data_IF_059643712835
#
_entry.id   IF_059643712835
#
_cell.length_a   1.000
_cell.length_b   1.000
_cell.length_c   1.000
_cell.angle_alpha   90.00
_cell.angle_beta   90.00
_cell.angle_gamma   90.00
#
_symmetry.space_group_name_H-M   'P 1'
#
loop_
_entity.id
_entity.type
_entity.pdbx_description
1 polymer ?
#
# COMPACT_ATOMS: atom_id res chain seq x y z
N UNK A 1 -21.55 -1.88 -22.62
CA UNK A 1 -22.02 -2.62 -21.48
C UNK A 1 -21.42 -4.22 -21.07
N UNK A 2 -20.50 -3.73 -20.49
CA UNK A 2 -19.95 -4.68 -19.72
C UNK A 2 -21.25 -5.75 -18.70
N UNK A 3 -21.08 -6.67 -18.37
CA UNK A 3 -21.78 -7.61 -17.47
C UNK A 3 -21.50 -7.31 -16.53
N UNK A 4 -22.14 -7.04 -15.44
CA UNK A 4 -21.98 -6.42 -14.03
C UNK A 4 -21.36 -7.63 -13.56
N UNK A 5 -19.82 -7.20 -13.04
CA UNK A 5 -19.45 -8.87 -12.36
C UNK A 5 -19.85 -9.05 -11.11
N UNK A 6 -19.72 -10.27 -10.64
CA UNK A 6 -20.85 -10.58 -9.27
C UNK A 6 -20.01 -9.89 -8.22
N UNK A 7 -19.24 -9.04 -8.30
CA UNK A 7 -18.59 -8.36 -6.85
C UNK A 7 -18.26 -6.96 -7.30
N UNK A 8 -19.30 -6.44 -8.03
CA UNK A 8 -19.91 -5.21 -8.11
C UNK A 8 -21.06 -4.65 -7.51
N UNK A 9 -21.51 -5.63 -6.77
CA UNK A 9 -22.56 -5.59 -5.59
C UNK A 9 -22.32 -3.97 -4.76
N UNK A 10 -23.47 -2.84 -4.44
CA UNK A 10 -23.28 -1.64 -4.34
C UNK A 10 -23.49 -2.15 -2.52
N UNK A 11 -24.84 -3.57 -2.06
CA UNK A 11 -24.71 -3.42 -0.34
C UNK A 11 -23.30 -4.06 0.07
N UNK A 12 -22.62 -4.96 -0.65
CA UNK A 12 -21.28 -5.13 -0.51
C UNK A 12 -20.09 -4.32 -0.54
N UNK A 13 -20.30 -3.84 -1.15
CA UNK A 13 -19.48 -2.26 -1.22
C UNK A 13 -19.96 -1.35 -0.18
N UNK A 14 -21.18 -0.90 -0.35
CA UNK A 14 -20.97 -0.31 1.26
C UNK A 14 -20.88 -0.53 2.81
N UNK A 15 -21.24 -2.20 2.93
CA UNK A 15 -20.43 -2.80 4.11
C UNK A 15 -18.66 -2.48 3.88
N UNK A 16 -18.22 -3.13 3.18
CA UNK A 16 -17.00 -3.00 3.43
C UNK A 16 -16.27 -1.81 2.95
N UNK A 17 -17.02 -0.47 2.53
CA UNK A 17 -16.56 0.75 3.24
C UNK A 17 -16.89 1.35 4.43
N UNK A 18 -17.57 0.62 5.12
CA UNK A 18 -18.01 1.59 6.23
C UNK A 18 -16.77 1.66 7.68
N UNK A 19 -16.70 2.45 8.43
CA UNK A 19 -16.00 2.74 9.51
C UNK A 19 -16.33 1.70 10.09
N UNK A 20 -14.94 1.08 11.28
CA UNK A 20 -14.76 0.13 11.82
C UNK A 20 -15.31 -1.02 11.36
N UNK A 21 -15.71 -1.22 9.90
CA UNK A 21 -15.42 -2.41 9.40
C UNK A 21 -13.89 -3.18 8.94
N UNK A 22 -13.86 -4.30 9.81
CA UNK A 22 -12.56 -4.61 9.17
C UNK A 22 -12.85 -6.37 9.12
N UNK A 23 -11.95 -6.90 8.71
CA UNK A 23 -11.90 -8.78 8.25
C UNK A 23 -11.99 -9.19 9.67
N UNK A 24 -11.98 -9.85 10.76
CA UNK A 24 -12.97 -10.09 11.89
C UNK A 24 -14.09 -10.01 11.77
N UNK A 25 -14.77 -8.55 11.91
CA UNK A 25 -16.09 -8.14 11.77
C UNK A 25 -17.12 -8.64 10.78
N UNK A 26 -16.14 -8.78 9.31
CA UNK A 26 -16.55 -9.18 7.90
C UNK A 26 -16.86 -10.80 8.13
N UNK A 27 -16.00 -11.08 8.56
CA UNK A 27 -16.13 -13.07 9.10
C UNK A 27 -17.58 -12.77 10.20
N UNK A 28 -17.48 -12.46 11.17
CA UNK A 28 -18.56 -12.76 11.89
C UNK A 28 -19.91 -12.47 11.70
N UNK A 29 -20.11 -11.44 10.74
CA UNK A 29 -21.35 -10.76 9.81
C UNK A 29 -21.64 -12.18 9.09
N UNK A 30 -20.69 -12.64 8.05
CA UNK A 30 -20.69 -13.81 7.18
C UNK A 30 -21.25 -15.09 8.09
N UNK A 31 -20.56 -15.17 9.12
CA UNK A 31 -20.88 -16.62 9.48
C UNK A 31 -22.08 -16.47 10.28
N UNK A 32 -22.27 -15.30 11.28
CA UNK A 32 -23.99 -15.39 11.89
C UNK A 32 -25.27 -14.97 11.00
N UNK A 33 -24.73 -14.60 10.10
CA UNK A 33 -26.33 -13.84 8.99
C UNK A 33 -26.04 -14.39 7.32
N UNK A 34 -24.94 -14.13 6.82
CA UNK A 34 -24.84 -14.62 5.78
C UNK A 34 -24.48 -13.07 4.82
N UNK A 35 -24.48 -13.78 3.88
CA UNK A 35 -24.43 -12.71 2.50
C UNK A 35 -24.61 -11.15 2.83
N UNK A 36 -23.43 -10.26 2.20
CA UNK A 36 -23.98 -8.95 2.28
C UNK A 36 -25.38 -7.94 2.04
N UNK A 37 -26.06 -8.46 1.50
CA UNK A 37 -27.78 -7.95 1.01
C UNK A 37 -28.36 -8.93 2.45
N UNK A 38 -28.12 -9.92 3.13
CA UNK A 38 -28.97 -10.15 4.35
C UNK A 38 -28.28 -9.47 5.49
N UNK A 39 -27.09 -9.14 5.40
CA UNK A 39 -26.62 -8.15 6.57
C UNK A 39 -27.15 -7.07 6.76
N UNK A 40 -27.45 -6.43 5.14
CA UNK A 40 -28.46 -5.43 5.24
C UNK A 40 -29.72 -4.96 5.03
N UNK A 41 -30.34 -6.37 5.69
CA UNK A 41 -31.67 -6.31 5.80
C UNK A 41 -31.72 -6.64 7.27
N UNK A 42 -30.58 -7.31 8.34
CA UNK A 42 -30.42 -7.79 9.61
C UNK A 42 -31.26 -6.82 10.46
N UNK A 43 -31.98 -7.10 11.46
CA UNK A 43 -32.23 -6.02 12.31
C UNK A 43 -31.03 -5.66 13.45
N UNK A 44 -31.12 -5.01 14.48
CA UNK A 44 -30.07 -4.48 14.98
C UNK A 44 -29.83 -5.38 15.84
N UNK A 45 -30.87 -6.40 16.52
CA UNK A 45 -30.30 -7.60 17.71
C UNK A 45 -29.83 -8.46 16.75
N UNK A 46 -30.06 -8.87 15.71
CA UNK A 46 -29.22 -9.97 14.85
C UNK A 46 -28.17 -9.53 14.75
N UNK A 47 -27.91 -8.18 14.24
CA UNK A 47 -26.61 -7.29 14.65
C UNK A 47 -25.66 -7.79 15.30
N UNK A 48 -26.31 -7.48 16.57
CA UNK A 48 -25.81 -7.48 17.73
C UNK A 48 -25.24 -8.78 18.42
N UNK A 49 -26.05 -9.90 17.87
CA UNK A 49 -26.24 -11.14 18.51
C UNK A 49 -25.06 -11.48 17.19
N UNK A 50 -24.30 -11.02 16.15
CA UNK A 50 -23.24 -11.75 15.61
C UNK A 50 -22.12 -11.68 16.41
N UNK A 51 -21.76 -10.85 17.27
CA UNK A 51 -20.66 -10.54 18.19
C UNK A 51 -19.73 -9.47 17.72
N UNK A 52 -20.44 -8.70 16.06
CA UNK A 52 -19.74 -7.50 16.04
C UNK A 52 -19.65 -6.03 16.91
N UNK A 53 -18.73 -5.15 17.07
CA UNK A 53 -18.98 -4.16 18.05
C UNK A 53 -20.54 -3.25 18.22
N UNK A 54 -21.07 -2.64 18.87
CA UNK A 54 -22.33 -1.26 19.11
C UNK A 54 -22.21 -0.78 17.95
N UNK A 55 -20.84 -0.18 18.38
CA UNK A 55 -20.66 0.83 17.02
C UNK A 55 -20.95 0.72 15.32
N UNK A 56 -20.40 0.13 15.29
CA UNK A 56 -20.56 -1.09 13.54
C UNK A 56 -22.01 -1.53 13.30
N UNK A 57 -23.13 -2.25 14.51
CA UNK A 57 -24.00 -2.35 14.50
C UNK A 57 -25.11 -1.02 13.95
N UNK A 58 -24.90 -0.15 14.53
CA UNK A 58 -25.30 1.47 14.48
C UNK A 58 -24.80 1.29 13.00
N UNK A 59 -23.93 2.28 12.82
CA UNK A 59 -23.03 2.40 11.13
C UNK A 59 -23.87 1.51 10.90
N UNK A 60 -24.16 -0.14 10.84
CA UNK A 60 -24.91 -0.64 9.16
C UNK A 60 -26.35 -0.53 9.20
N UNK A 61 -26.70 -0.15 10.07
CA UNK A 61 -28.51 0.03 9.95
C UNK A 61 -28.57 1.47 9.33
N UNK A 62 -27.93 2.69 9.89
CA UNK A 62 -27.27 3.83 9.28
C UNK A 62 -27.04 3.40 7.73
N UNK A 63 -26.14 2.97 7.08
CA UNK A 63 -26.13 2.38 6.02
C UNK A 63 -26.44 2.39 4.95
N UNK A 64 -27.61 1.48 5.46
CA UNK A 64 -28.45 0.90 4.70
C UNK A 64 -29.71 2.36 4.13
N UNK A 65 -29.51 3.27 4.19
CA UNK A 65 -30.76 4.63 3.97
C UNK A 65 -29.93 5.37 2.80
N UNK A 66 -28.31 4.85 2.43
CA UNK A 66 -27.05 4.93 1.54
C UNK A 66 -26.71 4.28 0.69
N UNK A 67 -27.50 3.24 0.53
CA UNK A 67 -27.29 2.16 -1.08
C UNK A 67 -27.50 2.89 -2.08
N UNK A 68 -28.08 3.50 -2.54
CA UNK A 68 -28.45 4.46 -4.04
C UNK A 68 -27.02 4.98 -4.12
N UNK A 69 -26.93 6.02 -3.02
CA UNK A 69 -25.70 6.89 -2.83
C UNK A 69 -24.49 5.99 -3.39
N UNK A 70 -24.52 5.13 -2.50
CA UNK A 70 -23.21 3.79 -2.65
C UNK A 70 -23.19 3.21 -4.16
N UNK A 71 -24.37 2.86 -4.90
CA UNK A 71 -24.39 2.20 -6.20
C UNK A 71 -24.05 3.18 -7.20
N UNK A 72 -24.43 4.72 -6.47
CA UNK A 72 -23.76 5.83 -7.64
C UNK A 72 -21.83 5.80 -7.58
N UNK A 73 -21.77 6.19 -6.88
CA UNK A 73 -20.11 6.24 -6.20
C UNK A 73 -19.54 4.54 -6.67
N UNK A 74 -20.17 3.06 -6.33
CA UNK A 74 -19.28 2.38 -7.41
C UNK A 74 -19.10 2.53 -8.92
N UNK A 75 -20.62 2.76 -9.33
CA UNK A 75 -20.36 3.37 -10.73
C UNK A 75 -19.64 4.34 -11.25
N UNK A 76 -19.38 5.49 -10.47
CA UNK A 76 -18.01 6.40 -10.48
C UNK A 76 -16.72 5.44 -10.47
N UNK A 77 -16.89 4.49 -9.24
CA UNK A 77 -15.40 4.29 -9.26
C UNK A 77 -15.33 3.50 -10.80
N UNK A 78 -15.64 2.28 -10.91
CA UNK A 78 -15.88 1.70 -12.14
C UNK A 78 -15.81 2.56 -13.47
N UNK A 79 -16.60 3.74 -13.37
CA UNK A 79 -16.36 4.37 -14.82
C UNK A 79 -14.99 5.32 -14.78
N UNK A 80 -14.71 5.59 -13.81
CA UNK A 80 -13.21 6.07 -13.56
C UNK A 80 -11.66 4.70 -13.74
N UNK A 81 -12.11 3.94 -14.32
CA UNK A 81 -11.50 2.44 -14.23
C UNK A 81 -10.85 2.08 -12.93
N UNK A 82 -11.62 2.52 -11.60
CA UNK A 82 -11.26 1.79 -10.81
C UNK A 82 -11.60 0.13 -10.74
N UNK A 83 -10.91 -0.75 -10.39
CA UNK A 83 -10.99 -2.05 -10.12
C UNK A 83 -11.62 -1.98 -8.58
N UNK A 84 -12.37 -3.16 -8.05
CA UNK A 84 -12.70 -3.19 -6.63
C UNK A 84 -12.76 -4.51 -6.53
N UNK A 85 -11.76 -5.11 -5.32
CA UNK A 85 -10.93 -5.91 -5.12
C UNK A 85 -11.37 -6.86 -3.43
N UNK A 86 -11.92 -7.54 -3.43
CA UNK A 86 -12.14 -8.61 -2.19
C UNK A 86 -10.77 -9.63 -2.06
N UNK A 87 -10.60 -9.79 -0.53
CA UNK A 87 -10.18 -11.23 -0.20
C UNK A 87 -10.02 -12.54 -0.80
N UNK A 88 -11.25 -12.40 -1.68
CA UNK A 88 -12.07 -13.34 -1.92
C UNK A 88 -11.49 -13.57 -3.57
N UNK A 89 -11.33 -12.26 -4.40
CA UNK A 89 -11.32 -12.04 -5.83
C UNK A 89 -10.32 -12.62 -6.26
N UNK A 90 -10.64 -12.96 -7.65
CA UNK A 90 -9.49 -13.63 -9.10
C UNK A 90 -8.27 -12.92 -9.07
N UNK A 91 -7.09 -13.00 -9.32
CA UNK A 91 -6.24 -12.48 -9.26
C UNK A 91 -5.56 -11.51 -8.37
N UNK A 92 -6.10 -11.45 -7.12
CA UNK A 92 -5.27 -10.65 -6.08
C UNK A 92 -3.98 -11.59 -5.85
N UNK A 93 -3.00 -10.94 -5.58
CA UNK A 93 -1.41 -11.46 -5.61
C UNK A 93 -1.39 -12.34 -3.73
N UNK A 94 -0.85 -13.20 -4.11
CA UNK A 94 -0.38 -14.19 -2.80
C UNK A 94 0.42 -13.57 -2.17
N UNK A 95 1.43 -12.60 -2.19
CA UNK A 95 2.21 -11.50 -1.60
C UNK A 95 1.37 -10.21 -0.87
N UNK A 96 -0.02 -10.17 -1.71
CA UNK A 96 -0.46 -9.29 -0.81
C UNK A 96 -1.77 -9.87 0.45
N UNK A 97 -2.01 -10.84 0.49
CA UNK A 97 -2.97 -11.81 0.90
C UNK A 97 -1.99 -12.16 2.20
N UNK A 98 -0.52 -12.65 2.23
CA UNK A 98 0.47 -13.07 2.76
C UNK A 98 1.01 -11.67 4.12
N UNK A 99 1.45 -10.74 3.22
CA UNK A 99 1.56 -9.12 3.84
C UNK A 99 0.60 -8.59 4.44
N UNK A 100 -0.76 -9.09 4.24
CA UNK A 100 -1.68 -8.12 4.96
C UNK A 100 -3.06 -8.97 5.44
N UNK A 101 -3.33 -9.62 5.83
CA UNK A 101 -4.24 -10.62 6.25
C UNK A 101 -5.64 -9.86 6.64
N UNK A 102 -5.29 -8.34 7.27
CA UNK A 102 -6.82 -7.56 7.89
C UNK A 102 -6.88 -6.58 6.43
N UNK A 103 -7.64 -7.37 5.79
CA UNK A 103 -8.50 -5.96 4.38
C UNK A 103 -9.47 -6.96 4.07
N UNK A 104 -10.28 -5.81 3.90
CA UNK A 104 -11.95 -6.77 3.10
C UNK A 104 -12.59 -5.99 2.38
N UNK A 105 -11.86 -4.87 1.76
CA UNK A 105 -12.16 -4.57 0.41
C UNK A 105 -10.59 -3.50 -0.04
N UNK A 106 -10.49 -3.46 -1.39
CA UNK A 106 -9.34 -2.99 -2.53
C UNK A 106 -9.82 -2.25 -3.47
N UNK A 107 -9.67 -1.15 -3.41
CA UNK A 107 -9.34 0.14 -5.10
C UNK A 107 -8.12 0.19 -6.10
N UNK A 108 -8.16 -0.90 -6.74
CA UNK A 108 -7.20 -0.12 -7.52
C UNK A 108 -7.14 0.77 -8.70
N UNK A 109 -6.03 1.36 -9.55
CA UNK A 109 -6.18 1.66 -10.60
C UNK A 109 -4.76 1.64 -11.54
N UNK A 110 -4.88 1.45 -12.85
CA UNK A 110 -3.68 1.65 -13.31
C UNK A 110 -3.31 0.21 -13.75
N UNK A 111 -2.45 -0.41 -13.60
CA UNK A 111 -2.10 -1.90 -14.66
C UNK A 111 -2.02 -2.85 -13.19
N UNK A 112 -2.94 -3.98 -13.39
CA UNK A 112 -2.86 -4.62 -12.28
C UNK A 112 -2.11 -5.69 -12.66
N UNK A 113 -1.38 -5.76 -13.99
CA UNK A 113 -0.02 -6.50 -13.60
C UNK A 113 1.24 -6.36 -12.87
N UNK A 114 0.80 -5.23 -12.50
CA UNK A 114 2.10 -4.99 -11.63
C UNK A 114 2.11 -5.51 -10.36
N UNK A 115 0.90 -6.47 -10.07
CA UNK A 115 0.49 -7.44 -8.89
C UNK A 115 1.38 -8.55 -8.83
N UNK A 116 2.03 -9.27 -10.26
CA UNK A 116 2.83 -10.00 -10.12
C UNK A 116 4.25 -9.42 -10.62
N UNK A 117 4.97 -8.44 -9.98
CA UNK A 117 5.90 -8.20 -10.24
C UNK A 117 6.84 -9.06 -9.52
N UNK A 118 8.16 -9.57 -10.16
CA UNK A 118 9.13 -10.66 -9.76
C UNK A 118 9.55 -10.09 -8.75
N UNK A 119 10.58 -8.80 -8.31
CA UNK A 119 10.81 -8.03 -7.62
C UNK A 119 10.36 -6.94 -7.14
N UNK A 120 9.84 -6.57 -5.99
CA UNK A 120 9.79 -5.41 -5.38
C UNK A 120 10.21 -4.82 -4.58
N UNK A 121 10.57 -3.52 -4.70
CA UNK A 121 12.04 -2.81 -3.82
C UNK A 121 11.14 -1.88 -3.06
N UNK A 122 10.42 -1.84 -1.48
CA UNK A 122 10.00 -0.61 -1.26
C UNK A 122 10.91 0.53 -0.76
N UNK A 123 9.97 1.71 -1.07
CA UNK A 123 11.36 2.84 -0.82
C UNK A 123 10.41 3.93 -0.31
N UNK A 124 10.85 4.54 1.19
CA UNK A 124 10.46 4.93 2.53
C UNK A 124 11.64 5.96 2.96
N UNK A 125 11.03 7.10 3.60
CA UNK A 125 11.69 7.97 3.66
C UNK A 125 10.73 9.27 4.63
N UNK A 126 11.50 10.17 4.85
CA UNK A 126 10.68 11.52 5.49
C UNK A 126 10.24 11.91 4.71
N UNK A 127 9.16 13.25 4.99
CA UNK A 127 8.62 14.11 3.91
C UNK A 127 8.55 15.03 3.67
N UNK A 128 9.72 15.41 4.73
CA UNK A 128 10.61 16.85 4.69
C UNK A 128 11.74 16.11 4.20
N UNK A 129 12.20 15.54 3.29
CA UNK A 129 13.67 15.22 2.95
C UNK A 129 14.90 16.01 2.76
N UNK A 130 16.01 16.08 3.08
CA UNK A 130 17.33 16.93 2.34
C UNK A 130 17.22 16.71 1.13
N UNK A 131 17.88 17.70 0.27
CA UNK A 131 17.74 17.87 -1.31
C UNK A 131 18.46 16.77 -1.76
N UNK A 132 19.66 15.97 -0.73
CA UNK A 132 20.33 15.29 -1.10
C UNK A 132 19.74 13.75 -0.84
N UNK A 133 18.82 13.31 -0.02
CA UNK A 133 17.99 12.40 0.20
C UNK A 133 16.76 12.40 -1.17
N UNK A 134 15.96 13.54 -1.42
CA UNK A 134 15.34 13.45 -2.48
C UNK A 134 16.20 13.02 -3.69
N UNK A 135 17.73 13.65 -4.09
CA UNK A 135 18.17 13.10 -5.11
C UNK A 135 18.59 11.78 -4.88
N UNK A 136 19.04 11.35 -4.26
CA UNK A 136 19.52 9.43 -4.04
C UNK A 136 18.04 8.89 -4.29
N UNK A 137 17.35 9.45 -3.83
CA UNK A 137 15.86 8.28 -3.92
C UNK A 137 15.58 8.65 -5.10
N UNK A 138 15.53 9.19 -6.13
CA UNK A 138 15.01 9.59 -7.22
C UNK A 138 16.55 9.05 -8.22
N UNK A 139 17.66 9.25 -8.19
CA UNK A 139 18.80 8.75 -8.76
C UNK A 139 18.37 6.56 -8.35
N UNK A 140 18.45 6.54 -7.21
CA UNK A 140 18.19 5.19 -6.99
C UNK A 140 16.57 4.39 -7.62
N UNK A 141 15.74 4.83 -7.61
CA UNK A 141 14.63 4.29 -8.09
C UNK A 141 15.06 4.42 -9.95
N UNK A 142 16.14 5.41 -10.57
CA UNK A 142 15.72 5.16 -11.69
C UNK A 142 16.81 4.02 -11.84
N UNK A 143 17.54 3.86 -10.94
CA UNK A 143 18.70 2.64 -11.54
C UNK A 143 18.24 1.44 -11.30
N UNK A 144 17.20 0.86 -10.29
CA UNK A 144 16.76 0.31 -9.94
C UNK A 144 15.11 -0.18 -11.45
N UNK A 145 14.55 0.85 -11.65
CA UNK A 145 13.91 1.02 -12.88
C UNK A 145 14.74 0.43 -13.66
N UNK A 146 15.72 1.13 -14.32
CA UNK A 146 16.59 0.21 -15.48
C UNK A 146 16.88 -1.19 -15.31
N UNK A 147 16.73 -1.86 -14.60
CA UNK A 147 17.07 -3.44 -13.94
C UNK A 147 15.55 -4.16 -14.41
N UNK A 148 14.73 -3.56 -14.56
CA UNK A 148 13.37 -3.90 -14.48
C UNK A 148 12.84 -4.07 -13.24
N UNK A 149 12.93 -3.29 -12.03
CA UNK A 149 12.58 -3.51 -10.86
C UNK A 149 11.50 -2.80 -10.63
N UNK A 150 10.37 -3.18 -9.96
CA UNK A 150 9.26 -2.60 -9.54
C UNK A 150 9.17 -1.30 -8.32
N UNK A 151 9.11 -0.33 -7.99
CA UNK A 151 9.52 0.85 -7.13
C UNK A 151 7.73 0.88 -6.27
N UNK A 152 7.71 -0.01 -4.80
CA UNK A 152 6.75 0.16 -4.33
C UNK A 152 6.98 1.58 -3.56
N UNK A 153 6.27 2.72 -2.98
CA UNK A 153 5.80 3.61 -2.16
C UNK A 153 4.69 4.25 -1.47
N UNK A 154 4.65 5.10 -0.71
CA UNK A 154 3.47 5.45 -0.48
C UNK A 154 2.60 7.31 -0.92
N UNK A 155 3.64 7.40 -2.23
CA UNK A 155 3.09 8.69 -2.84
C UNK A 155 3.17 9.75 -2.02
N UNK A 156 3.73 9.75 -0.67
CA UNK A 156 4.03 10.77 0.25
C UNK A 156 5.08 11.78 -0.46
N UNK A 157 4.51 13.37 -0.23
CA UNK A 157 6.00 14.41 -0.32
C UNK A 157 7.28 13.44 -0.29
N UNK A 158 8.34 14.21 -0.42
CA UNK A 158 9.81 13.46 -0.49
C UNK A 158 10.43 12.54 -0.89
N UNK A 159 10.77 11.46 -0.13
CA UNK A 159 11.19 10.23 -0.42
C UNK A 159 10.03 9.64 -1.35
N UNK A 160 9.12 9.59 -0.47
CA UNK A 160 7.99 8.37 -1.36
C UNK A 160 7.69 8.92 -2.81
N UNK A 161 7.84 10.50 -2.87
CA UNK A 161 7.50 11.07 -4.07
C UNK A 161 8.60 10.86 -5.25
N UNK A 162 9.90 11.08 -4.80
CA UNK A 162 11.11 10.94 -4.96
C UNK A 162 11.43 10.21 -5.74
N UNK A 163 11.21 8.62 -5.16
CA UNK A 163 11.35 7.12 -5.60
C UNK A 163 10.43 7.17 -6.62
N UNK A 164 9.08 7.43 -6.38
CA UNK A 164 8.06 6.90 -8.02
C UNK A 164 8.72 8.24 -8.96
N UNK A 165 8.78 8.98 -8.86
CA UNK A 165 9.80 10.27 -10.25
C UNK A 165 10.87 9.70 -11.17
N UNK A 166 11.63 9.31 -10.08
CA UNK A 166 12.65 8.59 -10.57
C UNK A 166 12.69 7.25 -11.26
N UNK A 167 11.66 6.72 -10.87
CA UNK A 167 11.12 5.10 -11.34
C UNK A 167 10.83 5.15 -12.65
N UNK A 168 9.75 6.54 -12.80
CA UNK A 168 8.71 6.76 -14.32
C UNK A 168 10.18 7.52 -15.08
N UNK A 169 11.01 7.85 -14.88
CA UNK A 169 11.64 8.44 -15.72
C UNK A 169 12.39 7.76 -16.42
N UNK A 170 12.90 6.80 -16.05
CA UNK A 170 13.55 5.31 -17.02
C UNK A 170 12.67 4.75 -17.68
N UNK A 171 11.01 4.56 -17.63
CA UNK A 171 10.25 3.95 -17.94
C UNK A 171 10.02 2.86 -17.44
N UNK A 172 10.20 2.55 -15.88
CA UNK A 172 10.06 1.67 -15.01
C UNK A 172 8.37 1.71 -14.50
N UNK A 173 8.67 0.57 -13.81
CA UNK A 173 7.25 0.76 -13.38
C UNK A 173 6.93 1.07 -11.36
N UNK A 174 5.85 1.56 -11.32
CA UNK A 174 5.57 1.42 -9.54
C UNK A 174 4.04 1.21 -8.95
N UNK A 175 4.25 0.99 -7.91
CA UNK A 175 3.34 0.62 -7.28
C UNK A 175 3.16 1.92 -6.05
N UNK A 176 1.91 2.10 -5.67
CA UNK A 176 1.88 3.29 -4.73
C UNK A 176 0.39 3.11 -3.87
N UNK A 177 0.47 2.91 -2.61
CA UNK A 177 -0.08 2.71 -1.69
C UNK A 177 -0.35 3.68 -0.63
N UNK A 178 -1.64 3.96 -1.10
CA UNK A 178 -2.41 5.50 -0.57
C UNK A 178 -2.97 5.59 0.66
N UNK A 179 -3.03 6.25 1.59
CA UNK A 179 -3.26 6.54 2.97
C UNK A 179 -4.45 7.31 2.83
N UNK A 180 -5.06 7.76 1.81
CA UNK A 180 -6.66 8.08 1.60
C UNK A 180 -7.48 7.59 0.55
N UNK A 181 -8.59 7.26 -0.12
CA UNK A 181 -9.72 7.30 -1.00
C UNK A 181 -8.41 7.29 -2.40
N UNK A 182 -9.09 5.93 -3.22
CA UNK A 182 -8.51 6.65 -4.94
C UNK A 182 -9.15 8.10 -5.24
N UNK A 183 -10.19 7.91 -5.50
CA UNK A 183 -11.25 9.00 -6.20
C UNK A 183 -10.84 10.49 -5.45
N UNK A 184 -11.10 10.50 -4.43
CA UNK A 184 -10.45 11.49 -3.80
C UNK A 184 -9.02 11.96 -3.63
N UNK A 185 -8.01 10.73 -4.10
CA UNK A 185 -6.42 11.47 -4.23
C UNK A 185 -6.38 11.39 -6.06
N UNK A 186 -7.32 11.20 -7.08
CA UNK A 186 -7.73 11.87 -8.16
C UNK A 186 -8.07 13.44 -8.29
N UNK A 187 -8.53 13.23 -7.24
CA UNK A 187 -9.54 15.26 -7.36
C UNK A 187 -8.81 15.81 -6.64
N UNK A 188 -7.74 15.67 -5.74
CA UNK A 188 -6.94 16.12 -5.16
C UNK A 188 -5.74 16.38 -5.47
N UNK A 189 -4.61 15.53 -6.56
CA UNK A 189 -3.41 15.78 -6.75
C UNK A 189 -2.77 16.60 -7.38
N UNK A 190 -1.79 18.01 -7.41
CA UNK A 190 -1.50 19.03 -7.84
C UNK A 190 -0.82 17.97 -9.46
N UNK A 191 -0.01 17.15 -8.90
CA UNK A 191 0.40 16.12 -10.06
C UNK A 191 -0.08 15.43 -10.78
N UNK A 192 -1.54 15.60 -11.12
CA UNK A 192 -2.15 14.77 -11.63
C UNK A 192 -1.75 14.25 -13.00
N UNK A 193 -1.58 14.90 -14.06
CA UNK A 193 -0.56 15.25 -15.12
C UNK A 193 0.90 14.21 -14.86
N UNK A 194 1.34 13.87 -14.41
CA UNK A 194 2.63 12.70 -14.20
C UNK A 194 1.64 11.47 -13.90
N UNK A 195 0.94 11.81 -13.31
CA UNK A 195 0.13 9.92 -12.99
C UNK A 195 -0.87 10.00 -13.92
N UNK A 196 -1.01 10.52 -14.39
CA UNK A 196 -2.21 9.93 -15.78
C UNK A 196 -1.31 9.12 -16.63
N UNK A 197 -0.27 10.28 -16.90
CA UNK A 197 0.47 9.82 -18.13
C UNK A 197 1.14 8.41 -17.67
N UNK A 198 1.37 7.77 -16.38
CA UNK A 198 2.18 7.01 -16.21
C UNK A 198 0.87 6.06 -15.74
N UNK A 199 -0.08 6.19 -15.82
CA UNK A 199 -1.85 5.56 -15.65
C UNK A 199 -1.85 5.18 -17.23
N UNK A 200 -1.66 5.88 -17.97
CA UNK A 200 -1.73 5.56 -19.69
C UNK A 200 -1.05 4.69 -20.05
N UNK A 201 0.67 4.80 -19.58
CA UNK A 201 1.63 4.04 -20.22
C UNK A 201 1.55 2.67 -19.38
N UNK A 202 0.28 2.36 -18.24
CA UNK A 202 0.41 0.62 -17.91
C UNK A 202 1.70 0.88 -16.64
N UNK A 203 2.41 2.15 -16.66
CA UNK A 203 3.88 1.94 -15.29
C UNK A 203 3.57 2.14 -14.36
N UNK A 204 1.97 2.62 -14.02
CA UNK A 204 1.27 3.05 -12.51
C UNK A 204 0.17 2.13 -11.71
N UNK A 205 0.42 1.64 -10.80
CA UNK A 205 -0.41 1.09 -9.64
C UNK A 205 -0.66 1.87 -8.70
N UNK A 206 -2.20 2.40 -8.53
CA UNK A 206 -2.47 3.01 -7.36
C UNK A 206 -3.23 1.84 -6.82
N UNK A 207 -2.89 2.10 -5.13
CA UNK A 207 -4.18 0.88 -4.43
C UNK A 207 -4.41 1.98 -3.24
N UNK A 208 -5.40 1.36 -2.84
CA UNK A 208 -6.15 1.77 -1.32
C UNK A 208 -7.16 0.47 -0.72
N UNK A 209 -6.69 0.48 0.21
CA UNK A 209 -8.22 -0.03 1.04
C UNK A 209 -8.68 0.82 2.18
N UNK A 210 -8.94 2.27 1.91
CA UNK A 210 -9.63 3.67 2.25
C UNK A 210 -11.44 3.82 1.59
N UNK A 211 -11.99 4.08 2.28
CA UNK A 211 -13.33 4.35 1.31
C UNK A 211 -12.48 5.59 0.21
N UNK A 212 -13.70 5.39 -1.01
CA UNK A 212 -13.05 6.44 -2.49
C UNK A 212 -13.11 7.58 -1.91
N UNK A 213 -14.04 8.21 -1.37
CA UNK A 213 -14.01 9.30 -1.18
C UNK A 213 -13.13 10.10 0.29
N UNK A 214 -12.67 8.80 0.79
CA UNK A 214 -12.11 9.06 2.42
C UNK A 214 -10.74 10.07 2.37
N UNK A 215 -10.51 10.87 2.73
CA UNK A 215 -10.05 12.14 3.20
C UNK A 215 -8.06 11.30 3.55
N UNK A 216 -7.13 12.00 3.60
CA UNK A 216 -5.89 11.76 3.78
C UNK A 216 -6.27 11.47 5.75
N UNK A 217 -5.82 10.24 6.04
CA UNK A 217 -6.26 9.59 7.28
C UNK A 217 -4.78 9.30 8.34
N UNK A 218 -4.59 9.29 9.35
CA UNK A 218 -3.19 8.85 9.97
C UNK A 218 -3.58 7.64 10.15
N UNK A 219 -4.18 6.88 10.82
CA UNK A 219 -4.30 5.44 11.11
C UNK A 219 -4.03 4.91 9.07
N UNK A 220 -5.15 5.41 8.55
CA UNK A 220 -4.73 4.66 7.02
C UNK A 220 -3.07 4.52 6.41
N UNK A 221 -2.72 6.07 7.14
CA UNK A 221 -0.69 6.06 6.72
C UNK A 221 -0.22 4.67 7.48
N UNK A 222 -1.11 4.70 8.83
CA UNK A 222 0.02 3.57 9.39
C UNK A 222 -0.32 2.20 9.09
N UNK A 223 -1.65 2.06 8.49
CA UNK A 223 -2.03 0.49 8.39
C UNK A 223 -1.20 0.37 7.12
N UNK A 224 -1.21 1.35 6.00
CA UNK A 224 -0.57 1.12 4.87
C UNK A 224 1.04 0.97 4.70
N UNK A 225 1.20 1.69 5.59
CA UNK A 225 2.10 1.31 5.86
C UNK A 225 2.99 -0.05 6.23
N UNK A 226 2.07 -1.01 6.82
CA UNK A 226 2.14 -2.45 6.67
C UNK A 226 2.15 -3.12 5.38
N UNK A 227 1.48 -2.29 4.70
CA UNK A 227 1.24 -3.37 2.86
C UNK A 227 2.65 -2.54 2.47
N UNK A 228 3.51 -2.11 2.41
CA UNK A 228 4.56 -1.46 1.93
C UNK A 228 6.00 -2.58 2.36
N UNK A 229 5.52 -2.39 3.64
CA UNK A 229 6.65 -3.32 4.62
C UNK A 229 6.59 -4.60 4.13
N UNK A 230 5.22 -5.38 3.75
CA UNK A 230 5.27 -6.67 3.38
C UNK A 230 5.22 -7.27 2.01
N UNK A 231 5.10 -6.51 1.12
CA UNK A 231 5.00 -6.58 -0.53
C UNK A 231 6.60 -6.40 -0.50
N UNK A 232 7.47 -5.45 0.29
CA UNK A 232 8.32 -5.20 -0.34
C UNK A 232 9.51 -6.51 -0.17
N UNK A 233 10.36 -7.03 -1.55
CA UNK A 233 11.21 -7.70 -0.87
C UNK A 233 12.32 -7.56 -0.25
N UNK A 234 12.80 -6.24 -0.62
CA UNK A 234 13.71 -5.78 0.69
C UNK A 234 12.77 -3.99 0.87
N UNK A 235 13.00 -3.45 1.96
CA UNK A 235 12.62 -2.38 2.21
C UNK A 235 13.96 -1.46 2.53
N UNK A 236 14.41 -0.51 1.24
CA UNK A 236 15.06 0.40 1.69
C UNK A 236 14.79 1.95 2.14
N UNK A 237 15.50 2.33 3.38
CA UNK A 237 14.66 3.92 4.20
C UNK A 237 15.95 4.56 3.77
N UNK A 238 15.89 5.56 2.70
CA UNK A 238 16.47 6.77 2.51
C UNK A 238 16.97 7.80 3.60
N UNK A 239 15.73 8.30 4.33
CA UNK A 239 16.08 8.76 5.50
C UNK A 239 14.97 8.97 6.54
N UNK A 240 15.07 8.87 7.76
CA UNK A 240 14.16 8.56 8.60
C UNK A 240 14.56 9.58 9.72
N UNK A 241 13.57 10.20 10.41
CA UNK A 241 13.33 11.12 11.69
C UNK A 241 14.21 9.58 13.10
N UNK A 242 14.37 10.35 13.96
CA UNK A 242 14.42 9.81 15.35
C UNK A 242 12.94 8.52 15.66
N UNK A 243 11.90 9.36 15.00
CA UNK A 243 10.58 8.75 15.26
C UNK A 243 9.81 8.89 14.20
N UNK A 244 8.42 8.26 13.77
CA UNK A 244 7.41 8.38 13.02
C UNK A 244 7.22 7.00 11.91
N UNK A 245 6.50 7.42 10.87
CA UNK A 245 5.95 6.52 9.90
C UNK A 245 7.22 5.62 9.73
N UNK A 246 8.36 6.43 9.01
CA UNK A 246 9.11 5.80 8.43
C UNK A 246 9.90 4.73 9.48
N UNK A 247 10.05 4.67 10.63
CA UNK A 247 10.35 3.52 11.75
C UNK A 247 9.19 2.88 12.38
N UNK A 248 7.96 2.92 12.10
CA UNK A 248 7.16 2.18 11.93
C UNK A 248 6.97 1.55 10.65
N UNK A 249 7.61 1.53 9.62
CA UNK A 249 7.60 0.54 8.56
C UNK A 249 8.99 0.10 8.33
N UNK A 250 9.80 0.56 8.41
CA UNK A 250 11.31 -0.09 8.75
C UNK A 250 11.08 -1.45 10.03
N UNK A 251 10.53 -1.33 11.25
CA UNK A 251 10.27 -2.50 12.26
C UNK A 251 9.38 -3.23 11.95
N UNK A 252 8.02 -2.79 10.82
CA UNK A 252 7.42 -3.84 10.56
C UNK A 252 7.85 -4.59 9.94
N UNK A 253 8.93 -3.86 9.06
CA UNK A 253 9.30 -4.63 7.99
C UNK A 253 10.35 -6.06 8.56
N UNK A 254 10.94 -5.69 9.06
CA UNK A 254 11.92 -6.70 10.27
C UNK A 254 10.77 -7.46 10.89
N UNK A 255 9.92 -7.23 11.43
CA UNK A 255 9.18 -8.30 12.29
C UNK A 255 8.43 -9.36 11.03
N UNK A 256 8.06 -9.07 9.75
CA UNK A 256 7.80 -9.73 8.96
C UNK A 256 9.04 -10.66 8.28
N UNK A 257 10.10 -10.59 8.67
CA UNK A 257 11.43 -11.12 8.30
C UNK A 257 11.98 -10.69 6.74
N UNK A 258 11.78 -9.28 6.53
CA UNK A 258 11.98 -8.09 5.23
C UNK A 258 13.43 -7.67 5.98
N UNK A 259 14.34 -7.69 4.80
CA UNK A 259 15.41 -7.09 5.08
C UNK A 259 15.39 -5.60 4.78
N UNK A 260 15.90 -4.73 5.59
CA UNK A 260 15.65 -2.92 5.34
C UNK A 260 17.45 -2.66 5.87
N UNK A 261 17.36 -2.05 4.42
CA UNK A 261 18.72 -1.43 3.87
C UNK A 261 18.58 0.50 4.73
N UNK A 262 19.63 0.73 4.99
CA UNK A 262 19.19 2.18 5.50
C UNK A 262 20.31 2.88 5.39
N UNK A 263 20.40 4.28 4.58
CA UNK A 263 21.46 4.73 4.04
C UNK A 263 21.89 5.11 5.30
N UNK A 264 23.78 5.85 5.19
CA UNK A 264 24.60 5.94 5.86
C UNK A 264 25.04 7.24 4.81
N UNK A 265 25.43 8.38 5.77
CA UNK A 265 26.29 9.50 5.08
C UNK A 265 25.55 11.09 5.38
N UNK A 266 24.89 10.76 5.59
CA UNK A 266 23.54 12.16 6.64
C UNK A 266 24.47 12.49 7.68
N UNK A 267 25.51 12.90 7.93
CA UNK A 267 26.17 13.23 9.00
C UNK A 267 26.04 14.74 9.48
N UNK A 268 25.26 14.84 10.44
CA UNK A 268 25.69 16.09 11.26
C UNK A 268 23.89 16.68 10.77
N UNK A 269 23.33 16.20 10.50
CA UNK A 269 21.55 16.18 10.42
C UNK A 269 20.84 15.42 10.91
N UNK A 270 19.42 15.83 11.34
CA UNK A 270 18.37 14.44 12.10
C UNK A 270 18.01 13.13 11.40
N UNK A 271 18.16 13.44 9.92
CA UNK A 271 18.06 11.64 9.31
C UNK A 271 19.60 10.94 9.63
N UNK A 272 20.65 11.54 9.48
CA UNK A 272 21.78 10.98 10.16
C UNK A 272 21.30 10.12 11.10
N UNK A 273 21.09 11.19 12.53
CA UNK A 273 20.61 10.22 13.66
C UNK A 273 19.43 9.40 14.00
N UNK A 274 18.64 9.15 12.70
CA UNK A 274 17.34 8.64 12.67
C UNK A 274 17.82 7.44 12.21
N UNK A 275 18.49 7.46 10.88
CA UNK A 275 19.16 6.66 10.46
C UNK A 275 20.55 5.16 10.90
N UNK A 276 20.95 6.22 11.64
CA UNK A 276 21.98 5.18 12.57
C UNK A 276 20.95 4.96 13.47
N UNK A 277 20.22 5.39 14.40
CA UNK A 277 19.32 4.65 15.70
C UNK A 277 18.69 3.52 14.88
N UNK A 278 18.13 3.68 13.58
CA UNK A 278 17.84 2.39 12.90
C UNK A 278 18.21 1.23 12.70
N UNK A 279 19.65 1.60 12.44
CA UNK A 279 20.69 0.30 12.08
C UNK A 279 20.88 0.11 13.19
N UNK A 280 21.20 0.43 14.33
CA UNK A 280 21.63 -0.08 15.95
C UNK A 280 20.15 -0.77 16.02
N UNK A 281 19.11 -0.49 15.91
CA UNK A 281 18.00 -0.95 16.82
C UNK A 281 17.27 -1.94 16.29
N UNK A 282 17.44 -2.11 14.52
CA UNK A 282 16.72 -3.09 14.03
C UNK A 282 18.09 -4.39 12.97
N UNK A 283 18.78 -3.97 13.50
CA UNK A 283 21.02 -4.17 12.90
C UNK A 283 20.17 -4.53 11.31
N UNK A 284 19.86 -3.41 10.73
CA UNK A 284 19.47 -2.64 9.21
C UNK A 284 20.86 -2.95 8.95
N UNK A 285 20.76 -3.17 7.41
CA UNK A 285 21.74 -3.04 6.52
C UNK A 285 22.81 -1.73 5.92
N UNK A 286 23.67 -1.29 6.63
CA UNK A 286 24.00 -0.21 5.85
C UNK A 286 24.27 0.33 4.45
N UNK A 287 23.63 1.08 4.05
CA UNK A 287 24.05 1.23 2.44
C UNK A 287 24.82 2.74 2.37
N UNK A 288 25.79 2.83 1.87
CA UNK A 288 26.66 4.16 1.94
C UNK A 288 25.90 4.72 0.85
N UNK A 289 25.53 6.10 0.94
CA UNK A 289 25.21 7.27 0.09
C UNK A 289 25.94 7.52 -0.91
N UNK A 290 27.73 7.25 -0.50
CA UNK A 290 28.79 8.02 -0.88
C UNK A 290 29.38 6.85 -2.47
N UNK A 291 28.71 6.00 -2.14
CA UNK A 291 28.95 4.89 -3.12
C UNK A 291 27.74 5.32 -4.40
N UNK A 292 28.60 4.58 -5.83
CA UNK A 292 27.92 5.26 -7.22
C UNK A 292 26.39 4.14 -7.23
N UNK A 293 25.72 4.83 -7.85
CA UNK A 293 23.84 4.15 -8.05
C UNK A 293 23.89 2.91 -8.83
N UNK A 294 24.87 2.74 -9.38
CA UNK A 294 25.06 1.43 -10.14
C UNK A 294 25.36 0.05 -9.01
N UNK A 295 26.57 0.69 -8.19
CA UNK A 295 27.21 -0.60 -6.70
C UNK A 295 25.69 -0.29 -5.95
N UNK A 296 25.21 0.62 -5.45
CA UNK A 296 23.76 0.52 -4.77
C UNK A 296 22.89 -0.31 -4.91
N UNK A 297 22.28 -0.38 -6.46
CA UNK A 297 21.67 -1.18 -7.49
C UNK A 297 21.76 -2.73 -6.80
N UNK A 298 22.92 -2.94 -7.23
CA UNK A 298 23.35 -4.43 -7.28
C UNK A 298 23.71 -4.82 -6.01
N UNK A 299 23.87 -4.19 -4.99
CA UNK A 299 23.63 -4.36 -2.99
C UNK A 299 22.36 -5.06 -2.86
N UNK A 300 21.04 -3.60 -3.40
CA UNK A 300 19.77 -3.65 -3.04
C UNK A 300 19.42 -5.78 -4.15
N UNK A 301 19.57 -5.42 -5.20
CA UNK A 301 19.11 -6.63 -5.81
C UNK A 301 19.77 -8.11 -5.55
N UNK A 302 21.20 -7.94 -4.74
CA UNK A 302 21.57 -8.87 -4.32
C UNK A 302 21.51 -9.63 -3.06
N UNK A 303 20.56 -8.88 -2.24
CA UNK A 303 19.81 -8.45 -0.58
C UNK A 303 18.49 -9.54 -1.14
N UNK A 304 17.23 -8.66 -2.19
CA UNK A 304 16.27 -9.17 -2.70
C UNK A 304 16.75 -10.02 -3.22
N UNK A 305 17.67 -11.23 -3.94
CA UNK A 305 17.96 -12.10 -4.45
C UNK A 305 18.24 -13.32 -3.07
N UNK A 306 18.97 -13.30 -2.42
CA UNK A 306 19.36 -13.78 -1.12
C UNK A 306 17.82 -13.82 -0.12
N UNK A 307 17.24 -12.98 0.11
CA UNK A 307 16.25 -13.15 0.35
C UNK A 307 15.08 -13.87 0.15
N UNK A 308 14.88 -13.93 -1.28
CA UNK A 308 13.95 -15.13 -1.90
C UNK A 308 14.29 -16.62 -1.51
N UNK A 309 15.31 -16.95 -1.61
CA UNK A 309 16.08 -18.31 -1.30
C UNK A 309 16.10 -18.99 0.32
N UNK A 310 15.54 -17.94 0.85
CA UNK A 310 15.44 -18.17 2.56
C UNK A 310 14.25 -18.53 2.47
N UNK A 311 13.25 -18.06 1.73
CA UNK A 311 11.39 -18.23 2.27
C UNK A 311 11.79 -19.33 0.91
N UNK A 312 12.20 -19.91 0.00
CA UNK A 312 11.53 -20.89 -0.73
C UNK A 312 11.88 -22.00 0.35
N UNK A 313 13.03 -22.00 0.88
CA UNK A 313 13.92 -23.35 1.55
C UNK A 313 12.48 -23.40 3.34
N UNK A 314 12.10 -22.53 3.52
CA UNK A 314 11.13 -22.41 4.20
C UNK A 314 9.58 -22.82 4.44
N UNK A 315 9.36 -22.99 2.93
CA UNK A 315 7.94 -23.36 2.63
C UNK A 315 8.26 -24.87 2.23
N UNK A 316 9.75 -25.39 1.90
CA UNK A 316 9.80 -26.62 1.50
C UNK A 316 9.95 -27.73 2.36
N UNK A 317 10.13 -27.47 3.67
CA UNK A 317 10.46 -27.93 5.13
C UNK A 317 8.90 -27.67 5.74
#
# INVERSE_FOLDING_TARGET
MTEAHPENDPGRFLLATLPGMGASSWKRLEEAIGPPSAVLQASGEELLNSGIRPDLAREILSAQARLDETGELLGDCLTAGIQIFYPESEGVPLRLISATPDWHILTLLGDPGLLDATTVIGMVGRRQATEVGVQLAFDLAAGLAGEGVAVLSGMAQGIDQSSHVGCLSEGGSTIAVLPMGIMRFLRENRRWRLIQDALEAGKLLLISGAHPLQKWDVSEAMRRNGWIAAWSDVLVVVEAGTQGGTWKTARSARKKGKQVLVFTGFDGNEAGVGNSNLIRSLSATPLDAGLPVSELVGRILQVAADSFDICRDKLLD
#
